data_IF_715434413523
#
_entry.id   IF_715434413523
#
_cell.length_a   1.000
_cell.length_b   1.000
_cell.length_c   1.000
_cell.angle_alpha   90.00
_cell.angle_beta   90.00
_cell.angle_gamma   90.00
#
_symmetry.space_group_name_H-M   'P 1'
#
loop_
_entity.id
_entity.type
_entity.pdbx_description
1 polymer ?
#
# COMPACT_ATOMS: atom_id res chain seq x y z
N UNK A 1 11.36 -8.21 23.48
CA UNK A 1 11.86 -6.69 24.03
C UNK A 1 12.40 -5.94 23.61
N UNK A 2 12.14 -5.89 22.36
CA UNK A 2 12.77 -4.62 21.19
C UNK A 2 11.74 -3.77 21.18
N UNK A 3 10.31 -3.91 20.97
CA UNK A 3 9.50 -3.05 20.91
C UNK A 3 9.34 -1.93 21.97
N UNK A 4 10.42 -2.37 22.86
CA UNK A 4 9.92 -1.13 24.33
C UNK A 4 11.34 -0.20 24.02
N UNK A 5 12.40 -0.06 23.38
CA UNK A 5 13.23 0.69 22.97
C UNK A 5 12.37 1.86 22.02
N UNK A 6 12.54 3.33 22.73
CA UNK A 6 11.55 4.43 22.35
C UNK A 6 12.12 4.78 20.76
N UNK A 7 13.56 4.67 20.25
CA UNK A 7 14.40 4.72 19.52
C UNK A 7 14.28 4.19 18.85
N UNK A 8 14.08 2.54 18.84
CA UNK A 8 13.80 1.82 17.85
C UNK A 8 13.33 2.22 15.97
N UNK A 9 12.06 2.74 16.65
CA UNK A 9 11.44 2.97 15.17
C UNK A 9 12.45 3.84 14.47
N UNK A 10 13.22 5.03 14.98
CA UNK A 10 13.37 5.86 14.31
C UNK A 10 15.35 4.98 13.94
N UNK A 11 15.52 4.31 14.41
CA UNK A 11 17.16 3.33 14.11
C UNK A 11 16.41 2.85 12.42
N UNK A 12 15.11 2.49 12.77
CA UNK A 12 14.54 1.40 11.49
C UNK A 12 14.35 2.62 10.23
N UNK A 13 13.58 3.48 10.81
CA UNK A 13 14.19 5.21 9.43
C UNK A 13 15.27 4.85 8.91
N UNK A 14 16.11 5.38 10.02
CA UNK A 14 17.54 5.53 9.02
C UNK A 14 18.10 4.37 8.00
N UNK A 15 17.41 3.17 8.33
CA UNK A 15 17.67 1.84 7.81
C UNK A 15 17.37 1.64 6.72
N UNK A 16 16.09 2.68 6.28
CA UNK A 16 15.19 2.48 5.19
C UNK A 16 15.57 3.55 4.39
N UNK A 17 15.90 5.21 5.16
CA UNK A 17 16.51 5.68 4.38
C UNK A 17 18.19 5.65 3.68
N UNK A 18 18.92 5.27 4.68
CA UNK A 18 20.08 4.11 3.55
C UNK A 18 19.38 3.21 2.56
N UNK A 19 18.27 2.43 2.36
CA UNK A 19 18.10 1.85 1.80
C UNK A 19 16.60 2.18 0.75
N UNK A 20 16.91 3.67 0.45
CA UNK A 20 15.94 4.57 -0.49
C UNK A 20 15.31 4.18 -1.82
N UNK A 21 16.57 3.52 -2.57
CA UNK A 21 17.08 3.05 -3.87
C UNK A 21 17.02 1.88 -4.27
N UNK A 22 16.72 1.09 -3.28
CA UNK A 22 16.69 -0.53 -3.20
C UNK A 22 15.31 -1.11 -2.79
N UNK A 23 14.99 -1.66 -3.02
CA UNK A 23 13.00 -1.70 -2.64
C UNK A 23 13.20 -3.36 -2.53
N UNK A 24 13.92 -4.07 -1.93
CA UNK A 24 14.41 -5.64 -1.24
C UNK A 24 15.50 -5.34 -0.27
N UNK A 25 14.72 -5.60 1.06
CA UNK A 25 15.54 -5.91 2.02
C UNK A 25 15.64 -6.97 2.99
N UNK A 26 16.61 -8.45 2.77
CA UNK A 26 16.76 -8.97 4.55
C UNK A 26 16.86 -8.76 5.69
N UNK A 27 16.20 -9.75 6.40
CA UNK A 27 16.70 -9.61 7.86
C UNK A 27 18.15 -9.41 8.60
N UNK A 28 19.18 -10.40 7.54
CA UNK A 28 20.51 -9.93 7.80
C UNK A 28 21.12 -8.93 7.40
N UNK A 29 20.73 -8.09 5.99
CA UNK A 29 20.81 -6.88 5.76
C UNK A 29 20.83 -5.91 6.65
N UNK A 30 19.24 -5.68 6.81
CA UNK A 30 19.56 -4.97 8.06
C UNK A 30 20.09 -5.34 9.78
N UNK A 31 20.01 -6.54 9.94
CA UNK A 31 20.98 -6.98 10.88
C UNK A 31 22.52 -6.83 10.64
N UNK A 32 23.43 -6.43 9.53
CA UNK A 32 24.69 -5.83 8.76
C UNK A 32 24.72 -4.30 9.66
N UNK A 33 23.44 -3.67 9.12
CA UNK A 33 23.24 -2.03 9.11
C UNK A 33 23.64 -1.68 10.56
N UNK A 34 22.78 -2.76 11.73
CA UNK A 34 22.46 -2.35 12.57
C UNK A 34 23.99 -2.61 13.51
N UNK A 35 24.07 -3.52 13.71
CA UNK A 35 25.81 -3.87 13.90
C UNK A 35 27.01 -2.98 13.46
N UNK A 36 26.72 -2.50 12.51
CA UNK A 36 27.59 -1.01 11.63
C UNK A 36 27.58 -0.32 12.83
N UNK A 37 26.02 -0.07 13.01
CA UNK A 37 25.80 1.60 13.52
C UNK A 37 25.50 1.00 15.06
N UNK A 38 26.52 -0.06 16.01
CA UNK A 38 26.56 0.18 17.09
C UNK A 38 25.13 0.08 17.57
N UNK A 39 24.16 -0.61 16.80
CA UNK A 39 22.22 -0.99 17.62
C UNK A 39 22.65 -2.48 17.94
N UNK A 40 21.23 -2.84 18.16
CA UNK A 40 21.01 -4.50 18.67
C UNK A 40 20.30 -4.41 17.54
N UNK A 41 21.25 -5.65 17.19
CA UNK A 41 20.49 -6.83 16.26
C UNK A 41 18.38 -7.47 16.33
N UNK A 42 18.17 -7.11 15.50
CA UNK A 42 16.62 -7.12 15.41
C UNK A 42 16.17 -8.88 15.04
N UNK A 43 15.86 -9.80 15.59
CA UNK A 43 15.73 -11.02 15.76
C UNK A 43 14.68 -11.22 15.15
N UNK A 44 13.51 -10.73 15.06
CA UNK A 44 12.15 -10.96 14.64
C UNK A 44 11.84 -9.22 13.74
N UNK A 45 11.43 -9.59 12.70
CA UNK A 45 10.74 -8.25 12.13
C UNK A 45 9.20 -8.14 12.88
N UNK A 46 9.82 -6.87 13.52
CA UNK A 46 8.38 -5.98 14.76
C UNK A 46 7.70 -5.72 13.39
N UNK A 47 6.31 -6.42 14.25
CA UNK A 47 4.60 -5.78 13.58
C UNK A 47 4.71 -4.66 13.74
N UNK A 48 5.26 -3.46 12.71
CA UNK A 48 4.78 -2.25 13.17
C UNK A 48 3.43 -1.45 12.69
N UNK A 49 2.49 -0.62 13.49
CA UNK A 49 1.44 0.14 12.85
C UNK A 49 1.54 0.92 11.19
N UNK A 50 0.75 0.24 10.33
CA UNK A 50 0.31 0.98 9.20
C UNK A 50 -0.56 1.92 9.35
N UNK A 51 -0.30 2.42 8.87
CA UNK A 51 -1.10 4.40 8.38
C UNK A 51 -1.68 4.60 6.92
N UNK A 52 -2.67 4.85 6.81
CA UNK A 52 -3.28 5.06 5.36
C UNK A 52 -4.41 6.38 5.43
N UNK A 53 -4.17 6.67 4.38
CA UNK A 53 -5.08 7.90 3.54
C UNK A 53 -6.30 7.68 3.26
N UNK A 54 -7.66 7.37 2.88
CA UNK A 54 -8.89 7.56 2.79
C UNK A 54 -9.46 8.58 2.17
N UNK A 55 -10.46 8.77 1.01
CA UNK A 55 -11.19 9.91 0.98
C UNK A 55 -12.28 9.64 1.85
N UNK A 56 -13.05 10.68 2.31
CA UNK A 56 -14.49 9.74 3.19
C UNK A 56 -15.31 10.65 3.42
N UNK A 57 -14.92 12.22 2.53
CA UNK A 57 -16.00 12.89 2.33
C UNK A 57 -15.46 14.27 1.10
N UNK A 58 -16.35 15.11 0.63
CA UNK A 58 -16.22 16.52 -0.10
C UNK A 58 -14.77 17.18 0.77
N UNK A 59 -13.88 16.95 0.05
CA UNK A 59 -12.77 18.14 0.39
C UNK A 59 -12.13 17.69 1.59
N UNK A 60 -12.03 16.13 2.16
CA UNK A 60 -11.83 15.32 3.24
C UNK A 60 -11.04 14.09 3.67
N UNK A 61 -9.79 13.92 3.73
CA UNK A 61 -9.54 12.42 4.02
C UNK A 61 -9.43 12.11 5.21
N UNK A 62 -9.69 10.88 5.83
CA UNK A 62 -9.28 10.20 6.98
C UNK A 62 -8.10 9.44 6.90
N UNK A 63 -7.08 9.87 8.00
CA UNK A 63 -5.84 9.07 7.98
C UNK A 63 -6.66 8.16 9.04
N UNK A 64 -6.45 7.06 9.00
CA UNK A 64 -6.32 5.31 9.53
C UNK A 64 -5.24 4.71 10.24
N UNK A 65 -5.17 4.63 11.79
CA UNK A 65 -3.81 3.80 12.26
C UNK A 65 -4.49 2.25 12.64
N UNK A 66 -3.64 1.80 12.24
CA UNK A 66 -3.65 -0.26 12.88
C UNK A 66 -2.88 -0.20 14.38
N UNK A 67 -2.45 1.00 14.42
CA UNK A 67 -1.34 0.99 16.26
C UNK A 67 -2.35 0.14 17.01
N UNK A 68 -1.72 -0.62 17.77
CA UNK A 68 -2.12 -0.99 19.41
C UNK A 68 -2.24 -0.25 19.98
N UNK A 69 -1.15 0.40 20.70
CA UNK A 69 -1.38 1.57 21.78
C UNK A 69 -1.51 2.95 20.93
N UNK A 70 -1.32 3.73 21.57
CA UNK A 70 -1.33 5.14 21.29
C UNK A 70 0.02 5.72 20.48
N UNK A 71 -0.29 6.16 19.54
CA UNK A 71 0.97 6.68 18.36
C UNK A 71 0.64 7.94 17.88
N UNK A 72 1.85 8.71 17.55
CA UNK A 72 2.06 9.75 16.84
C UNK A 72 2.40 9.81 15.45
N UNK A 73 1.92 10.44 14.41
CA UNK A 73 2.88 10.42 12.95
C UNK A 73 2.92 12.15 12.91
N UNK A 74 3.77 12.23 11.57
CA UNK A 74 3.81 13.55 10.86
C UNK A 74 3.32 13.32 9.91
N UNK A 75 2.70 14.81 9.42
CA UNK A 75 2.00 14.28 7.96
C UNK A 75 2.98 15.29 7.51
N UNK A 76 3.44 15.45 6.12
CA UNK A 76 3.52 16.91 5.55
C UNK A 76 2.83 16.98 4.85
N UNK A 77 2.11 18.49 4.35
CA UNK A 77 1.07 18.90 3.92
C UNK A 77 1.50 19.78 2.79
N UNK A 78 1.46 19.47 1.04
CA UNK A 78 1.83 20.36 0.70
C UNK A 78 0.88 21.21 0.06
N UNK A 79 0.78 22.91 0.03
CA UNK A 79 -0.22 23.48 -0.37
C UNK A 79 -0.50 23.45 -2.07
N UNK A 80 -1.45 24.65 -2.61
CA UNK A 80 -1.40 24.41 -3.64
C UNK A 80 0.00 25.25 -4.34
N UNK A 81 0.25 26.37 -4.04
CA UNK A 81 1.82 27.12 -4.40
C UNK A 81 2.81 26.12 -3.28
N UNK A 82 2.70 25.23 -3.47
CA UNK A 82 3.97 24.04 -3.09
C UNK A 82 4.92 24.24 -1.56
N UNK A 83 4.33 24.97 -0.92
CA UNK A 83 4.70 25.25 0.50
C UNK A 83 4.16 24.10 1.10
N UNK A 84 5.53 23.47 1.68
CA UNK A 84 5.23 22.08 2.90
C UNK A 84 5.34 22.55 4.09
N UNK A 85 4.51 22.01 4.63
CA UNK A 85 4.27 22.45 6.22
C UNK A 85 4.36 21.06 7.13
N UNK A 86 4.52 20.58 8.22
CA UNK A 86 4.29 19.54 9.04
C UNK A 86 3.28 19.83 10.13
N UNK A 87 2.56 18.84 9.72
CA UNK A 87 1.33 18.35 10.93
C UNK A 87 1.71 17.52 11.96
N UNK A 88 2.29 17.29 13.14
CA UNK A 88 1.64 15.89 14.03
C UNK A 88 0.41 16.19 14.52
N UNK A 89 0.12 14.50 14.34
CA UNK A 89 -1.34 14.02 14.39
C UNK A 89 -1.49 12.64 15.94
N UNK A 90 -2.06 12.73 15.92
CA UNK A 90 -1.93 11.73 17.28
C UNK A 90 -3.24 10.55 17.35
N UNK A 91 -3.22 9.24 17.33
CA UNK A 91 -3.76 8.16 17.31
C UNK A 91 -3.87 7.71 18.99
N UNK A 92 -4.86 7.16 19.26
CA UNK A 92 -5.38 6.57 20.64
C UNK A 92 -5.49 5.28 20.33
N UNK A 93 -5.57 4.47 21.56
CA UNK A 93 -6.17 2.59 21.38
C UNK A 93 -7.67 2.80 20.74
N UNK A 94 -8.21 3.78 21.27
CA UNK A 94 -9.93 3.85 20.31
C UNK A 94 -9.90 4.91 20.06
N UNK A 95 -9.30 5.89 19.14
CA UNK A 95 -9.69 6.73 18.40
C UNK A 95 -8.56 6.75 17.25
N UNK A 96 -8.74 5.36 16.62
CA UNK A 96 -7.78 4.92 15.22
C UNK A 96 -8.24 5.82 13.90
N UNK A 97 -8.89 6.74 13.91
CA UNK A 97 -9.29 7.99 12.83
C UNK A 97 -8.69 9.29 13.27
N UNK A 98 -8.50 9.77 12.44
CA UNK A 98 -8.44 11.68 12.17
C UNK A 98 -8.94 11.97 10.80
N UNK A 99 -9.54 12.91 10.58
CA UNK A 99 -9.75 13.85 9.56
C UNK A 99 -9.37 15.08 9.46
N UNK A 100 -8.87 14.98 8.10
CA UNK A 100 -8.72 16.30 7.70
C UNK A 100 -9.04 17.10 6.85
N UNK A 101 -9.16 18.39 6.60
CA UNK A 101 -10.35 18.75 5.62
C UNK A 101 -8.57 19.30 4.38
N UNK A 102 -9.13 19.23 3.41
CA UNK A 102 -7.97 19.00 1.99
C UNK A 102 -8.34 20.59 1.31
N UNK A 103 -9.28 21.37 1.31
CA UNK A 103 -9.59 22.69 0.68
C UNK A 103 -8.52 23.47 0.07
N UNK A 104 -6.85 23.73 0.80
CA UNK A 104 -6.08 24.18 0.20
C UNK A 104 -4.88 23.23 0.36
N UNK A 105 -5.02 21.75 0.05
CA UNK A 105 -4.13 21.05 0.46
C UNK A 105 -3.90 19.78 -0.97
N UNK A 106 -2.96 19.93 -1.91
CA UNK A 106 -2.68 19.22 -2.65
C UNK A 106 -2.19 18.20 -2.49
N UNK A 107 -1.27 17.97 -1.67
CA UNK A 107 -0.84 16.50 -1.50
C UNK A 107 -0.02 16.41 0.35
N UNK A 108 -0.56 15.10 0.67
CA UNK A 108 -0.52 14.60 1.91
C UNK A 108 0.71 13.45 1.95
N UNK A 109 1.52 13.83 2.38
CA UNK A 109 2.79 12.37 3.00
C UNK A 109 2.42 11.75 4.47
N UNK A 110 2.74 10.44 4.86
CA UNK A 110 2.83 10.11 6.35
C UNK A 110 3.96 9.94 6.18
N UNK A 111 4.43 10.36 7.35
CA UNK A 111 5.82 10.59 8.09
C UNK A 111 7.08 10.63 6.61
N UNK A 112 6.84 11.91 6.42
CA UNK A 112 7.99 12.34 4.77
C UNK A 112 9.52 12.12 5.26
N UNK A 113 9.65 11.80 6.22
CA UNK A 113 11.03 11.46 6.60
C UNK A 113 11.09 10.25 7.67
N UNK A 114 10.17 9.37 6.68
CA UNK A 114 10.57 8.09 7.12
C UNK A 114 10.20 7.41 8.67
N UNK A 115 10.09 8.24 9.44
CA UNK A 115 9.21 8.08 10.56
C UNK A 115 8.96 6.82 11.17
N UNK A 116 7.80 6.28 10.28
CA UNK A 116 7.40 5.02 10.51
C UNK A 116 7.58 4.36 9.42
N UNK A 117 7.23 2.82 10.03
CA UNK A 117 7.50 1.37 8.71
C UNK A 117 5.83 1.20 9.20
N UNK A 118 5.28 1.79 7.73
CA UNK A 118 4.15 1.46 7.24
C UNK A 118 4.46 -0.09 6.88
N UNK A 119 3.42 -0.86 7.26
CA UNK A 119 3.89 -2.82 6.64
C UNK A 119 3.51 -2.93 5.13
N UNK A 120 2.58 -1.91 4.59
CA UNK A 120 1.63 -1.85 3.30
C UNK A 120 2.77 -1.31 2.62
N UNK A 121 3.30 0.24 2.84
CA UNK A 121 3.83 1.11 2.25
C UNK A 121 3.51 1.32 0.88
N UNK A 122 2.13 1.03 0.52
CA UNK A 122 1.28 0.69 -0.60
C UNK A 122 0.15 2.33 -0.78
N UNK A 123 0.61 3.39 0.17
CA UNK A 123 -0.63 4.11 0.61
C UNK A 123 -0.39 5.13 1.48
N UNK A 124 1.05 5.50 1.35
CA UNK A 124 1.60 6.62 2.08
C UNK A 124 0.91 8.04 2.15
N UNK A 125 0.60 8.26 0.71
CA UNK A 125 0.78 9.59 -0.46
C UNK A 125 -1.27 9.70 -0.74
N UNK A 126 -1.19 10.66 -0.41
CA UNK A 126 -2.44 11.24 -1.33
C UNK A 126 -2.46 12.66 -1.72
N UNK A 127 -2.77 12.57 -3.21
CA UNK A 127 -2.58 13.49 -4.40
C UNK A 127 -4.14 14.00 -4.54
N UNK A 128 -4.87 15.51 -4.57
CA UNK A 128 -5.61 15.93 -4.61
C UNK A 128 -6.60 15.52 -6.46
N UNK A 129 -5.15 15.26 -7.32
CA UNK A 129 -5.77 15.41 -8.67
C UNK A 129 -4.87 14.03 -8.87
N UNK A 130 -4.73 13.05 -8.12
CA UNK A 130 -4.81 11.30 -8.62
C UNK A 130 -5.69 10.48 -7.76
N UNK A 131 -6.33 9.72 -8.83
CA UNK A 131 -7.28 8.50 -8.27
C UNK A 131 -6.94 7.66 -8.53
N UNK A 132 -5.83 7.44 -9.07
CA UNK A 132 -4.92 6.12 -8.95
C UNK A 132 -4.75 5.56 -7.88
N UNK A 133 -5.10 4.49 -7.79
CA UNK A 133 -4.86 3.49 -6.01
C UNK A 133 -3.60 3.16 -5.96
N UNK A 134 -2.86 2.81 -7.51
CA UNK A 134 -1.71 2.54 -7.85
C UNK A 134 -0.51 3.19 -7.39
N UNK A 135 -0.89 4.55 -7.21
CA UNK A 135 -0.02 5.82 -6.99
C UNK A 135 0.26 6.46 -6.02
N UNK A 136 -0.31 5.54 -4.82
CA UNK A 136 -0.65 6.42 -3.33
C UNK A 136 0.87 5.80 -2.35
N UNK A 137 2.07 5.21 -3.53
CA UNK A 137 3.04 5.05 -2.62
C UNK A 137 4.34 5.92 -2.99
N UNK A 138 5.35 6.25 -1.88
CA UNK A 138 6.51 6.72 -2.07
C UNK A 138 7.41 5.99 -2.96
N UNK A 139 7.41 4.43 -2.94
CA UNK A 139 8.12 3.17 -2.92
C UNK A 139 7.85 3.08 -4.08
N UNK A 140 7.04 2.58 -4.69
CA UNK A 140 6.39 1.95 -5.96
C UNK A 140 5.37 2.56 -6.64
N UNK A 141 5.88 3.04 -7.79
CA UNK A 141 4.78 3.65 -8.59
C UNK A 141 5.00 2.66 -9.98
N UNK A 142 4.05 3.23 -10.76
CA UNK A 142 3.25 2.86 -11.48
C UNK A 142 4.36 3.04 -13.25
N UNK A 143 5.32 3.54 -12.75
CA UNK A 143 6.75 4.35 -13.90
C UNK A 143 7.25 2.84 -14.50
N UNK A 144 6.64 1.83 -13.94
CA UNK A 144 7.73 1.08 -14.35
C UNK A 144 6.89 -0.12 -15.62
N UNK A 145 5.44 0.60 -15.86
CA UNK A 145 4.57 -0.07 -16.56
C UNK A 145 4.19 0.46 -18.10
N UNK A 146 4.09 -0.03 -18.93
CA UNK A 146 3.04 1.10 -20.17
C UNK A 146 1.72 1.26 -20.03
N UNK A 147 1.05 2.60 -21.14
CA UNK A 147 -0.17 3.09 -20.39
C UNK A 147 -0.91 1.97 -21.11
N UNK A 148 -0.80 1.25 -21.52
CA UNK A 148 -1.84 -0.57 -21.64
C UNK A 148 -2.09 -1.11 -20.67
N UNK A 149 -0.66 -1.15 -19.57
CA UNK A 149 -0.76 -2.18 -18.40
C UNK A 149 -1.57 -0.98 -17.03
N UNK A 150 -0.85 -0.05 -17.49
CA UNK A 150 -1.42 1.00 -16.43
C UNK A 150 -3.69 1.05 -16.63
N UNK A 151 -3.73 0.90 -17.36
CA UNK A 151 -5.16 1.18 -17.56
C UNK A 151 -6.05 0.02 -17.27
N UNK A 152 -5.33 -1.69 -17.91
CA UNK A 152 -5.48 -2.58 -17.19
C UNK A 152 -5.37 -2.79 -16.01
N UNK A 153 -4.40 -2.57 -15.01
CA UNK A 153 -4.31 -2.35 -13.72
C UNK A 153 -5.45 -1.75 -12.89
N UNK A 154 -5.88 -0.72 -13.38
CA UNK A 154 -6.61 0.61 -12.88
C UNK A 154 -8.37 -0.51 -13.14
N UNK A 155 -8.54 -0.56 -14.02
CA UNK A 155 -9.98 -1.57 -14.57
C UNK A 155 -10.14 -2.73 -13.34
N UNK A 156 -8.65 -3.24 -13.12
CA UNK A 156 -8.49 -4.67 -12.38
C UNK A 156 -9.36 -4.12 -11.41
N UNK A 157 -8.31 -3.30 -10.29
CA UNK A 157 -8.68 -2.46 -8.94
C UNK A 157 -10.02 -1.43 -8.83
N UNK A 158 -10.58 -1.18 -9.82
CA UNK A 158 -12.20 -0.52 -9.86
C UNK A 158 -12.63 -1.97 -9.73
N UNK A 159 -12.97 -2.91 -10.54
CA UNK A 159 -13.58 -4.03 -10.62
C UNK A 159 -13.87 -4.55 -9.06
N UNK A 160 -12.46 -4.76 -8.67
CA UNK A 160 -12.62 -5.35 -7.11
C UNK A 160 -12.78 -4.47 -6.00
N UNK A 161 -13.03 -2.44 -6.39
CA UNK A 161 -13.20 -1.81 -5.32
C UNK A 161 -14.85 -1.62 -5.52
N UNK A 162 -15.45 -1.96 -6.24
CA UNK A 162 -17.07 -1.47 -6.37
C UNK A 162 -17.76 -2.78 -7.27
N UNK A 163 -18.77 -2.72 -6.27
CA UNK A 163 -19.41 -4.26 -6.75
C UNK A 163 -20.13 -4.05 -8.45
N UNK A 164 -20.47 -2.69 -8.10
CA UNK A 164 -21.14 -2.66 -9.25
C UNK A 164 -20.84 -2.58 -10.55
N UNK A 165 -19.32 -2.75 -11.02
CA UNK A 165 -18.61 -3.02 -11.72
C UNK A 165 -18.78 -4.35 -11.97
N UNK A 166 -19.12 -4.83 -13.42
CA UNK A 166 -19.32 -5.69 -13.28
C UNK A 166 -18.47 -6.80 -14.83
N UNK A 167 -17.92 -5.71 -15.43
CA UNK A 167 -16.14 -6.00 -16.37
C UNK A 167 -15.48 -5.85 -15.71
N UNK A 168 -14.61 -6.81 -16.14
CA UNK A 168 -13.21 -6.73 -14.88
C UNK A 168 -11.82 -6.05 -15.99
N UNK A 169 -12.41 -5.62 -16.88
CA UNK A 169 -11.23 -5.10 -17.60
C UNK A 169 -11.72 -4.93 -19.70
N UNK A 170 -11.76 -4.12 -19.99
CA UNK A 170 -12.10 -3.56 -21.73
C UNK A 170 -11.05 -3.86 -22.43
N UNK A 171 -9.18 -4.03 -21.58
CA UNK A 171 -8.18 -3.93 -22.34
C UNK A 171 -7.56 -5.15 -22.69
N UNK A 172 -8.19 -6.59 -22.00
CA UNK A 172 -7.59 -7.50 -21.83
C UNK A 172 -8.92 -8.63 -21.87
N UNK A 173 -9.08 -9.82 -23.32
CA UNK A 173 -9.45 -11.26 -22.87
C UNK A 173 -9.57 -12.10 -21.83
N UNK A 174 -10.36 -12.03 -21.15
CA UNK A 174 -10.50 -13.24 -19.65
C UNK A 174 -11.29 -14.08 -19.77
N UNK A 175 -10.21 -15.19 -19.50
CA UNK A 175 -11.59 -16.82 -20.32
C UNK A 175 -12.61 -16.90 -19.13
N UNK A 176 -13.34 -17.58 -19.38
CA UNK A 176 -14.55 -17.78 -18.68
C UNK A 176 -13.92 -18.25 -17.18
N UNK A 177 -12.77 -19.20 -16.67
CA UNK A 177 -12.14 -19.80 -15.55
C UNK A 177 -11.40 -18.53 -14.72
N UNK A 178 -10.77 -17.38 -15.53
CA UNK A 178 -10.42 -16.91 -15.07
C UNK A 178 -10.84 -15.53 -14.43
N UNK A 179 -12.20 -15.22 -14.88
CA UNK A 179 -13.18 -14.27 -14.90
C UNK A 179 -13.95 -14.89 -13.58
N UNK A 180 -14.49 -16.13 -13.15
CA UNK A 180 -14.70 -16.86 -12.38
C UNK A 180 -13.79 -17.03 -10.91
N UNK A 181 -12.28 -16.98 -11.28
CA UNK A 181 -11.82 -16.65 -9.85
C UNK A 181 -11.59 -15.26 -9.79
N UNK A 182 -11.68 -14.25 -10.58
CA UNK A 182 -11.72 -13.13 -10.42
C UNK A 182 -12.83 -12.71 -9.40
N UNK A 183 -14.28 -12.81 -9.96
CA UNK A 183 -15.24 -13.06 -8.99
C UNK A 183 -15.42 -13.66 -7.82
N UNK A 184 -14.79 -15.00 -7.65
CA UNK A 184 -14.76 -15.52 -6.23
C UNK A 184 -13.88 -14.65 -5.35
N UNK A 185 -12.30 -14.73 -5.69
CA UNK A 185 -11.67 -13.66 -5.18
C UNK A 185 -12.46 -12.55 -4.68
N UNK A 186 -12.90 -11.43 -5.52
CA UNK A 186 -13.44 -10.33 -5.06
C UNK A 186 -15.12 -10.42 -3.73
N UNK A 187 -15.45 -11.68 -4.10
CA UNK A 187 -16.25 -11.74 -2.92
C UNK A 187 -16.06 -11.93 -1.73
N UNK A 188 -15.07 -13.22 -1.51
CA UNK A 188 -14.36 -13.95 -0.78
C UNK A 188 -13.38 -12.64 -0.01
N UNK A 189 -12.69 -11.72 -0.40
CA UNK A 189 -12.12 -10.83 0.16
C UNK A 189 -12.65 -9.40 0.50
N UNK A 190 -13.15 -8.94 -0.63
CA UNK A 190 -13.95 -7.70 -0.11
C UNK A 190 -15.37 -7.55 0.27
N UNK A 191 -16.39 -8.56 -0.12
CA UNK A 191 -17.71 -8.47 -0.11
C UNK A 191 -17.76 -9.19 1.01
N UNK A 192 -17.31 -10.42 1.41
CA UNK A 192 -17.78 -11.18 2.82
C UNK A 192 -16.73 -10.36 3.50
N UNK A 193 -15.64 -9.99 4.31
CA UNK A 193 -15.00 -9.87 5.24
C UNK A 193 -15.10 -7.92 5.19
N UNK A 194 -16.04 -7.45 4.36
CA UNK A 194 -15.59 -5.69 3.93
C UNK A 194 -14.39 -5.30 3.86
N UNK A 195 -13.35 -5.45 3.56
CA UNK A 195 -12.27 -5.05 3.65
C UNK A 195 -11.89 -4.15 2.29
N UNK A 196 -11.47 -3.16 3.03
CA UNK A 196 -11.18 -1.70 1.96
C UNK A 196 -9.88 -1.89 1.23
N UNK A 197 -9.75 -1.64 -0.26
CA UNK A 197 -8.35 -1.49 -0.74
C UNK A 197 -8.25 0.02 -0.29
N UNK A 198 -6.59 0.26 0.33
CA UNK A 198 -6.15 1.10 0.70
C UNK A 198 -4.70 1.60 0.01
N UNK A 199 -4.21 0.93 -1.18
CA UNK A 199 -3.45 1.06 -1.91
C UNK A 199 -2.78 0.28 -2.90
N UNK A 200 -1.86 0.64 -3.49
CA UNK A 200 -1.36 -0.60 -4.78
C UNK A 200 -0.03 -0.12 -5.45
N UNK A 201 0.39 -0.89 -6.02
CA UNK A 201 1.25 -0.76 -7.02
C UNK A 201 0.93 -1.66 -8.33
N UNK A 202 1.82 -1.69 -9.28
CA UNK A 202 1.51 -2.68 -10.41
C UNK A 202 3.02 -2.23 -11.05
N UNK A 203 3.58 -3.86 -11.56
CA UNK A 203 4.91 -3.95 -12.52
C UNK A 203 4.50 -5.22 -13.36
N UNK A 204 5.30 -4.74 -14.50
CA UNK A 204 5.46 -5.87 -16.10
C UNK A 204 6.55 -6.48 -15.94
N UNK A 205 6.59 -7.42 -15.98
CA UNK A 205 7.94 -8.73 -16.05
C UNK A 205 7.56 -8.86 -17.68
N UNK A 206 8.77 -8.71 -18.35
CA UNK A 206 8.92 -8.88 -20.10
C UNK A 206 9.03 -10.43 -19.82
N UNK A 207 9.88 -10.90 -19.12
CA UNK A 207 10.79 -12.21 -19.16
C UNK A 207 9.82 -13.04 -18.77
N UNK A 208 8.71 -13.28 -17.96
CA UNK A 208 7.71 -13.93 -17.74
C UNK A 208 6.17 -13.60 -18.42
N UNK A 209 6.05 -12.62 -19.63
CA UNK A 209 4.78 -11.87 -20.16
C UNK A 209 4.21 -11.84 -18.85
N UNK A 210 4.25 -11.53 -17.15
CA UNK A 210 3.17 -11.23 -16.42
C UNK A 210 3.09 -9.75 -16.05
N UNK A 211 1.88 -9.34 -15.67
CA UNK A 211 1.55 -7.79 -15.12
C UNK A 211 1.23 -8.57 -13.90
N UNK A 212 2.23 -8.01 -12.48
CA UNK A 212 2.26 -8.12 -11.15
C UNK A 212 1.12 -7.32 -10.29
N UNK A 213 -0.06 -7.33 -9.96
CA UNK A 213 -0.91 -6.22 -9.11
C UNK A 213 -1.16 -6.58 -7.83
N UNK A 214 -0.11 -5.85 -6.97
CA UNK A 214 0.09 -5.52 -5.68
C UNK A 214 -0.47 -4.71 -4.82
N UNK A 215 -1.80 -5.29 -4.21
CA UNK A 215 -2.62 -3.91 -3.42
C UNK A 215 -2.62 -4.84 -1.84
N UNK A 216 -3.15 -3.22 -1.07
CA UNK A 216 -2.58 -3.37 -0.01
C UNK A 216 -4.40 -3.27 0.30
N UNK A 217 -5.00 -3.65 1.49
CA UNK A 217 -6.13 -4.22 2.03
C UNK A 217 -6.01 -3.84 3.91
N UNK A 218 -7.21 -2.64 4.07
CA UNK A 218 -7.80 -2.52 5.43
C UNK A 218 -8.63 -3.50 5.89
N UNK A 219 -8.54 -4.55 6.75
CA UNK A 219 -9.40 -5.90 7.08
C UNK A 219 -9.75 -5.13 8.27
N UNK A 220 -11.49 -4.63 8.06
CA UNK A 220 -11.85 -4.35 9.43
C UNK A 220 -12.47 -5.20 10.76
N UNK A 221 -11.83 -6.50 10.38
CA UNK A 221 -12.82 -7.51 11.38
C UNK A 221 -11.31 -7.43 12.50
N UNK A 222 -9.54 -7.56 12.00
CA UNK A 222 -8.72 -7.54 12.35
C UNK A 222 -8.24 -5.97 13.20
N UNK A 223 -8.61 -5.59 12.14
CA UNK A 223 -8.15 -3.81 12.59
C UNK A 223 -6.69 -3.51 11.79
N UNK A 224 -6.36 -4.99 10.96
CA UNK A 224 -4.91 -5.02 10.56
C UNK A 224 -5.24 -4.75 8.92
N UNK A 225 -4.28 -4.12 8.29
CA UNK A 225 -3.70 -4.01 6.85
C UNK A 225 -2.58 -5.16 6.45
N UNK A 226 -2.92 -5.76 5.67
CA UNK A 226 -2.76 -7.18 4.40
C UNK A 226 -2.30 -6.61 3.18
N UNK A 227 -1.69 -7.65 2.20
CA UNK A 227 -1.05 -7.70 1.41
C UNK A 227 -1.45 -8.84 0.40
N UNK A 228 -1.97 -8.15 -0.72
CA UNK A 228 -2.49 -9.22 -1.76
C UNK A 228 -1.58 -8.59 -3.26
N UNK A 229 -1.28 -9.58 -3.79
CA UNK A 229 -0.60 -10.10 -4.98
C UNK A 229 -1.38 -10.98 -6.11
N UNK A 230 -1.69 -9.92 -6.93
CA UNK A 230 -2.51 -10.62 -8.74
C UNK A 230 -0.94 -10.60 -9.27
N UNK A 231 -1.12 -11.88 -10.05
CA UNK A 231 -0.44 -11.90 -11.11
C UNK A 231 -0.99 -12.87 -12.34
N UNK A 232 -0.97 -11.93 -13.06
CA UNK A 232 -1.44 -11.78 -14.88
C UNK A 232 -0.79 -12.88 -15.78
N UNK A 233 -0.96 -13.51 -15.80
CA UNK A 233 0.28 -14.35 -16.96
C UNK A 233 -0.76 -14.06 -18.56
N UNK A 234 -0.26 -13.16 -19.05
CA UNK A 234 -0.49 -13.10 -20.45
C UNK A 234 -0.22 -13.73 -21.77
N UNK A 235 -1.18 -13.84 -22.74
CA UNK A 235 -0.19 -14.09 -23.86
C UNK A 235 0.45 -13.47 -24.13
N UNK A 236 1.68 -13.74 -25.19
CA UNK A 236 2.41 -12.88 -26.27
C UNK A 236 2.34 -11.89 -26.94
N UNK A 237 0.94 -12.04 -27.48
CA UNK A 237 0.21 -10.87 -28.10
C UNK A 237 -0.15 -9.78 -26.86
N UNK A 238 -0.14 -10.28 -25.46
CA UNK A 238 -0.73 -8.97 -24.50
C UNK A 238 -2.01 -9.02 -24.40
N UNK A 239 -2.63 -9.52 -25.24
CA UNK A 239 -4.46 -9.51 -25.54
C UNK A 239 -4.91 -10.26 -24.16
N UNK A 240 -4.54 -10.98 -23.87
CA UNK A 240 -5.51 -12.51 -23.41
C UNK A 240 -4.82 -13.17 -22.14
N UNK A 241 -5.65 -12.76 -20.80
CA UNK A 241 -5.18 -13.40 -19.92
C UNK A 241 -4.90 -15.31 -20.12
N UNK A 242 -3.63 -15.67 -19.76
CA UNK A 242 -3.86 -17.10 -19.97
C UNK A 242 -3.99 -18.08 -18.59
N UNK A 243 -3.76 -17.05 -17.49
CA UNK A 243 -3.54 -18.10 -16.06
C UNK A 243 -3.53 -16.41 -15.11
N UNK A 244 -4.23 -16.57 -13.99
CA UNK A 244 -3.93 -15.77 -13.05
C UNK A 244 -3.42 -16.35 -11.38
N UNK A 245 -3.02 -15.95 -10.91
CA UNK A 245 -2.15 -16.45 -9.44
C UNK A 245 -2.61 -15.16 -8.34
N UNK A 246 -3.31 -15.86 -7.19
CA UNK A 246 -3.29 -14.53 -6.21
C UNK A 246 -2.48 -15.48 -5.36
N UNK A 247 -1.97 -14.70 -5.00
CA UNK A 247 -0.98 -14.76 -3.46
C UNK A 247 -1.43 -13.65 -2.16
N UNK A 248 -2.13 -14.34 -1.36
CA UNK A 248 -2.16 -13.35 0.00
C UNK A 248 -0.69 -13.50 0.80
N UNK A 249 0.07 -12.47 1.26
CA UNK A 249 0.84 -12.31 1.95
C UNK A 249 0.60 -12.03 3.28
N UNK A 250 0.42 -13.28 4.03
CA UNK A 250 -0.02 -13.35 5.51
C UNK A 250 1.51 -12.90 6.03
N UNK A 251 2.05 -11.98 6.54
CA UNK A 251 3.75 -12.19 7.08
C UNK A 251 3.10 -12.48 8.84
N UNK A 252 2.42 -13.77 9.11
CA UNK A 252 2.66 -14.08 9.97
C UNK A 252 3.46 -15.46 10.35
N UNK A 253 3.76 -15.90 9.12
CA UNK A 253 4.50 -16.80 8.91
C UNK A 253 6.04 -16.68 8.37
#
# INVERSE_FOLDING_TARGET
>A
MQNRNPNFINQFADFYKYKKDVNITSLDEMNFYFLTNKLEPVFTIPVFPDYFIEECGDSKVCITSTAKDNSDIELELTSDNDQKTIKKISFSKEGKQQILDTKDIKKITIDSEFKTLQITRLNDIWNRNDDNLLNKSRYSGIQEITPEFSEISKDIVDFLKDMNILDISKNIIIQEKEKSDFITFRKGLFESKKNKINGGFAIWSKKSNTLFITLSYYDQSSLDSNVVTLKLGLSDDRKTLRKLWIAEENDQE
#
